data_IF_851440052430
#
_entry.id   IF_851440052430
#
_cell.length_a   1.000
_cell.length_b   1.000
_cell.length_c   1.000
_cell.angle_alpha   90.00
_cell.angle_beta   90.00
_cell.angle_gamma   90.00
#
_symmetry.space_group_name_H-M   'P 1'
#
loop_
_entity.id
_entity.type
_entity.pdbx_description
1 polymer ?
#
# COMPACT_ATOMS: atom_id res chain seq x y z
N UNK A 1 -12.53 20.52 63.47
CA UNK A 1 -12.29 20.92 61.89
C UNK A 1 -11.77 19.63 61.14
N UNK A 2 -12.82 19.38 60.59
CA UNK A 2 -12.22 17.98 59.83
C UNK A 2 -11.21 18.08 58.59
N UNK A 3 -10.71 17.61 57.89
CA UNK A 3 -10.09 17.81 56.79
C UNK A 3 -10.82 17.02 55.60
N UNK A 4 -10.91 18.17 54.71
CA UNK A 4 -11.80 17.97 53.37
C UNK A 4 -10.56 16.86 52.36
N UNK A 5 -11.25 15.77 51.82
CA UNK A 5 -10.59 14.87 50.85
C UNK A 5 -11.13 15.60 49.79
N UNK A 6 -9.60 16.13 49.05
CA UNK A 6 -10.13 16.38 47.27
C UNK A 6 -10.00 14.85 46.54
N UNK A 7 -11.11 14.60 46.10
CA UNK A 7 -10.54 12.93 45.63
C UNK A 7 -10.06 13.69 43.84
N UNK A 8 -9.12 13.68 43.56
CA UNK A 8 -8.85 13.54 41.73
C UNK A 8 -9.41 12.85 41.15
N UNK A 9 -10.39 13.44 40.70
CA UNK A 9 -10.55 12.43 39.10
C UNK A 9 -9.46 12.29 37.83
N UNK A 10 -8.84 11.29 37.97
CA UNK A 10 -8.15 11.39 37.03
C UNK A 10 -9.04 10.97 35.80
N UNK A 11 -8.99 11.61 34.69
CA UNK A 11 -9.16 11.35 33.18
C UNK A 11 -9.26 9.42 33.08
N UNK A 12 -10.16 8.73 32.82
CA UNK A 12 -10.06 7.58 32.16
C UNK A 12 -9.76 7.89 30.54
N UNK A 13 -8.68 8.34 30.12
CA UNK A 13 -8.11 7.71 28.72
C UNK A 13 -8.82 6.45 28.20
N UNK A 14 -9.50 5.96 27.37
CA UNK A 14 -10.16 5.40 27.09
C UNK A 14 -8.96 4.62 26.15
N UNK A 15 -8.27 3.82 26.38
CA UNK A 15 -7.60 2.64 26.01
C UNK A 15 -8.73 2.58 24.33
N UNK A 16 -8.48 2.50 23.62
CA UNK A 16 -9.20 1.98 22.29
C UNK A 16 -8.39 0.62 22.00
N UNK A 17 -8.92 -0.44 22.65
CA UNK A 17 -8.75 -1.72 22.04
C UNK A 17 -8.05 -2.22 20.58
N UNK A 18 -7.09 -2.97 20.13
CA UNK A 18 -7.33 -3.44 18.75
C UNK A 18 -8.79 -4.72 18.58
N UNK A 19 -9.22 -4.59 17.49
CA UNK A 19 -10.32 -5.03 16.99
C UNK A 19 -10.61 -6.65 17.08
N UNK A 20 -10.98 -7.19 17.76
CA UNK A 20 -11.19 -8.59 18.12
C UNK A 20 -10.68 -9.49 16.84
N UNK A 21 -10.09 -10.77 17.17
CA UNK A 21 -9.55 -11.62 15.92
C UNK A 21 -11.25 -12.32 15.67
N UNK A 22 -11.67 -12.05 14.16
CA UNK A 22 -12.68 -12.90 13.50
C UNK A 22 -12.02 -14.38 13.42
N UNK A 23 -10.83 -15.03 13.36
CA UNK A 23 -10.61 -16.38 13.19
C UNK A 23 -10.17 -16.41 11.81
N UNK A 24 -9.38 -17.13 11.86
CA UNK A 24 -8.67 -17.70 10.57
C UNK A 24 -9.67 -18.84 9.88
N UNK A 25 -9.17 -18.75 8.52
CA UNK A 25 -8.87 -18.62 7.51
C UNK A 25 -9.11 -16.91 7.78
N UNK A 26 -8.24 -15.83 7.66
CA UNK A 26 -8.41 -14.70 7.31
C UNK A 26 -8.07 -13.73 5.94
N UNK A 27 -8.19 -12.56 5.30
CA UNK A 27 -8.36 -11.67 4.44
C UNK A 27 -8.42 -10.49 4.73
N UNK A 28 -7.38 -9.54 4.87
CA UNK A 28 -7.20 -8.09 5.51
C UNK A 28 -6.44 -7.24 4.77
N UNK A 29 -7.06 -6.14 3.53
CA UNK A 29 -6.31 -5.29 2.72
C UNK A 29 -6.78 -4.27 3.10
N UNK A 30 -5.81 -3.13 2.57
CA UNK A 30 -6.04 -1.17 2.66
C UNK A 30 -7.32 -1.36 1.90
N UNK A 31 -8.05 -0.42 2.09
CA UNK A 31 -9.41 0.33 1.44
C UNK A 31 -10.55 -0.44 1.46
N UNK A 32 -11.60 0.27 1.44
CA UNK A 32 -12.89 -0.47 1.65
C UNK A 32 -13.66 0.07 -0.32
N UNK A 33 -14.56 0.20 0.00
CA UNK A 33 -15.35 0.24 -1.60
C UNK A 33 -15.06 -0.60 -2.31
N UNK A 34 -14.64 -0.86 -3.80
CA UNK A 34 -14.36 -1.16 -4.80
C UNK A 34 -13.51 -2.18 -4.37
N UNK A 35 -12.38 -2.09 -3.25
CA UNK A 35 -11.42 -3.21 -2.78
C UNK A 35 -11.62 -3.95 -1.71
N UNK A 36 -13.17 -4.36 -1.61
CA UNK A 36 -13.68 -5.30 -0.78
C UNK A 36 -13.51 -6.22 -2.13
N UNK A 37 -14.04 -6.64 -3.01
CA UNK A 37 -13.61 -7.66 -4.19
C UNK A 37 -12.71 -8.39 -3.77
N UNK A 38 -11.43 -7.68 -3.75
CA UNK A 38 -9.96 -8.13 -3.45
C UNK A 38 -10.15 -9.27 -2.01
N UNK A 39 -10.86 -8.66 -1.12
CA UNK A 39 -10.58 -9.15 0.68
C UNK A 39 -11.66 -10.61 0.09
N UNK A 40 -12.77 -10.24 -0.65
CA UNK A 40 -13.60 -11.11 -0.60
C UNK A 40 -13.12 -12.31 -1.82
N UNK A 41 -12.55 -11.69 -2.67
CA UNK A 41 -11.87 -13.34 -3.39
C UNK A 41 -10.67 -14.03 -2.81
N UNK A 42 -10.28 -13.35 -1.95
CA UNK A 42 -8.84 -13.81 -1.18
C UNK A 42 -9.51 -15.02 -0.23
N UNK A 43 -10.37 -14.35 0.46
CA UNK A 43 -11.11 -15.19 1.65
C UNK A 43 -11.70 -15.87 1.27
N UNK A 44 -12.94 -15.98 -0.38
CA UNK A 44 -13.40 -17.17 -0.61
C UNK A 44 -12.71 -18.41 -1.42
N UNK A 45 -11.59 -17.81 -1.25
CA UNK A 45 -10.35 -19.20 -2.00
C UNK A 45 -9.92 -19.63 -0.96
N UNK A 46 -9.47 -18.67 0.15
CA UNK A 46 -8.99 -19.93 1.13
C UNK A 46 -9.85 -20.13 1.76
N UNK A 47 -11.39 -20.02 1.98
CA UNK A 47 -12.64 -20.67 2.67
C UNK A 47 -12.70 -22.06 1.60
N UNK A 48 -13.15 -21.87 0.21
CA UNK A 48 -13.25 -23.57 -0.55
C UNK A 48 -12.50 -24.26 -0.66
N UNK A 49 -11.26 -24.13 -0.88
CA UNK A 49 -9.87 -25.00 -1.08
C UNK A 49 -9.02 -24.78 0.07
N UNK A 50 -8.96 -26.14 0.82
CA UNK A 50 -7.57 -26.11 1.59
C UNK A 50 -6.59 -26.79 0.98
N UNK A 51 -6.09 -26.39 -0.49
CA UNK A 51 -5.28 -26.70 -1.15
C UNK A 51 -4.73 -25.22 -1.30
N UNK A 52 -5.04 -24.10 -1.05
CA UNK A 52 -5.32 -22.55 -1.00
C UNK A 52 -4.16 -21.97 -0.23
N UNK A 53 -3.19 -22.05 -0.39
CA UNK A 53 -2.01 -21.43 0.10
C UNK A 53 -2.20 -19.91 0.91
N UNK A 54 -1.92 -18.98 1.97
CA UNK A 54 -2.22 -18.10 1.75
C UNK A 54 -1.18 -16.90 0.96
N UNK A 55 -0.40 -17.36 -0.06
CA UNK A 55 0.35 -16.68 -0.97
C UNK A 55 -0.61 -16.77 -2.42
N UNK A 56 -1.41 -18.23 -2.62
CA UNK A 56 -2.15 -17.97 -3.34
C UNK A 56 -3.19 -16.90 -3.49
N UNK A 57 -3.91 -16.99 -1.90
CA UNK A 57 -4.90 -16.25 -1.69
C UNK A 57 -4.33 -14.75 -1.83
N UNK A 58 -3.18 -14.23 -1.66
CA UNK A 58 -2.40 -12.45 -2.05
C UNK A 58 -2.78 -12.74 -3.21
N UNK A 59 -2.34 -13.53 -4.35
CA UNK A 59 -1.83 -13.32 -6.12
C UNK A 59 -3.66 -13.56 -6.39
N UNK A 60 -4.71 -14.18 -5.76
CA UNK A 60 -6.28 -13.84 -6.23
C UNK A 60 -6.83 -12.60 -6.11
N UNK A 61 -6.25 -12.23 -4.86
CA UNK A 61 -6.89 -11.01 -4.47
C UNK A 61 -6.49 -9.38 -5.03
N UNK A 62 -4.83 -9.58 -5.28
CA UNK A 62 -4.25 -8.33 -6.23
C UNK A 62 -4.81 -8.75 -7.10
N UNK A 63 -5.19 -10.14 -7.98
CA UNK A 63 -5.07 -10.01 -9.28
C UNK A 63 -6.48 -9.14 -9.64
N UNK A 64 -7.27 -9.84 -8.20
CA UNK A 64 -8.85 -9.61 -8.52
C UNK A 64 -9.08 -7.69 -8.79
N UNK A 65 -8.31 -7.44 -7.88
CA UNK A 65 -8.17 -5.85 -8.10
C UNK A 65 -7.99 -5.03 -8.92
N UNK A 66 -6.18 -5.91 -9.76
CA UNK A 66 -5.52 -5.10 -11.19
C UNK A 66 -7.02 -5.47 -12.13
N UNK A 67 -7.04 -6.24 -12.51
CA UNK A 67 -8.52 -6.84 -13.24
C UNK A 67 -9.80 -6.08 -13.29
N UNK A 68 -10.29 -5.77 -12.22
CA UNK A 68 -11.35 -4.72 -11.77
C UNK A 68 -10.64 -3.48 -11.93
N UNK A 69 -9.59 -2.94 -12.17
CA UNK A 69 -8.90 -1.48 -12.18
C UNK A 69 -9.39 -1.03 -10.45
N UNK A 70 -9.82 -1.43 -9.67
CA UNK A 70 -10.21 -0.98 -8.30
C UNK A 70 -10.87 0.52 -8.71
N UNK A 71 -10.23 1.14 -8.17
CA UNK A 71 -10.77 2.39 -8.17
C UNK A 71 -9.51 3.56 -9.32
N UNK A 72 -9.21 2.86 -10.46
CA UNK A 72 -8.08 3.25 -11.32
C UNK A 72 -6.88 3.49 -10.53
N UNK A 73 -6.14 2.86 -9.38
CA UNK A 73 -4.78 3.53 -8.87
C UNK A 73 -4.26 2.21 -8.81
N UNK A 74 -5.25 0.91 -9.47
CA UNK A 74 -4.68 -0.44 -9.19
C UNK A 74 -4.85 -0.93 -10.56
N UNK A 75 -3.74 -1.94 -11.67
CA UNK A 75 -4.05 -2.24 -12.66
C UNK A 75 -3.67 -2.07 -13.80
N UNK A 76 -4.57 -1.95 -15.20
CA UNK A 76 -4.45 -1.13 -16.55
C UNK A 76 -5.08 -0.21 -16.56
N UNK A 77 -4.78 0.88 -16.91
CA UNK A 77 -5.46 1.94 -17.49
C UNK A 77 -5.61 3.21 -16.38
N UNK A 78 -4.96 3.05 -15.49
CA UNK A 78 -4.67 3.92 -14.16
C UNK A 78 -3.57 4.50 -14.48
N UNK A 79 -3.49 5.71 -13.58
CA UNK A 79 -2.32 6.83 -13.41
C UNK A 79 -1.00 6.73 -14.15
N UNK A 80 -1.27 7.62 -15.22
CA UNK A 80 -0.22 7.38 -16.71
C UNK A 80 0.74 8.80 -15.70
N UNK A 81 1.59 8.48 -16.10
CA UNK A 81 3.02 8.89 -16.11
C UNK A 81 3.33 10.18 -17.17
N UNK A 82 4.35 11.27 -16.59
CA UNK A 82 4.21 12.55 -17.86
C UNK A 82 4.11 12.06 -19.04
N UNK A 83 4.86 10.84 -19.90
CA UNK A 83 4.87 9.98 -20.89
C UNK A 83 3.33 10.01 -21.75
N UNK A 84 2.54 9.43 -20.75
CA UNK A 84 1.07 9.42 -20.57
C UNK A 84 1.12 7.60 -20.79
N UNK A 85 2.37 6.87 -20.13
CA UNK A 85 2.09 5.77 -19.89
C UNK A 85 1.74 4.89 -18.61
N UNK A 86 0.72 3.62 -18.44
CA UNK A 86 0.49 3.33 -17.42
C UNK A 86 2.09 2.06 -16.90
N UNK A 87 2.27 2.41 -15.91
CA UNK A 87 3.15 1.34 -15.21
C UNK A 87 2.97 0.64 -14.28
N UNK A 88 3.36 -0.11 -14.03
CA UNK A 88 2.37 -1.08 -12.82
C UNK A 88 4.06 -1.69 -11.72
N UNK A 89 3.53 -1.48 -10.69
CA UNK A 89 4.23 -1.91 -9.25
C UNK A 89 3.64 -3.03 -8.03
N UNK A 90 4.32 -3.92 -8.09
CA UNK A 90 3.67 -5.03 -7.13
C UNK A 90 5.01 -5.86 -6.49
N UNK A 91 4.00 -6.54 -5.33
CA UNK A 91 5.20 -7.05 -4.24
C UNK A 91 4.19 -8.63 -3.96
N UNK A 92 5.21 -9.36 -3.86
CA UNK A 92 4.45 -10.71 -2.48
C UNK A 92 5.57 -11.17 -1.95
N UNK A 93 5.00 -11.61 -0.42
CA UNK A 93 5.90 -12.51 0.55
C UNK A 93 5.25 -13.23 1.02
N UNK A 94 5.99 -14.28 1.38
CA UNK A 94 5.77 -15.82 2.30
C UNK A 94 6.27 -15.23 3.54
N UNK A 95 5.40 -15.48 5.12
CA UNK A 95 5.53 -15.37 5.89
C UNK A 95 6.26 -16.18 6.95
N UNK A 96 6.52 -17.63 5.87
CA UNK A 96 7.14 -18.63 6.65
C UNK A 96 8.63 -18.61 6.29
N UNK A 97 8.63 -18.12 4.99
CA UNK A 97 10.02 -18.22 4.84
C UNK A 97 10.63 -16.82 4.26
N UNK A 98 10.21 -16.17 4.43
CA UNK A 98 10.51 -14.66 4.40
C UNK A 98 10.94 -14.10 2.94
N UNK A 99 10.62 -14.89 2.14
CA UNK A 99 11.04 -14.88 0.55
C UNK A 99 10.08 -13.87 0.18
N UNK A 100 10.68 -12.94 -0.71
CA UNK A 100 9.62 -12.10 -1.64
C UNK A 100 10.28 -11.62 -3.15
N UNK A 101 9.00 -12.11 -3.66
CA UNK A 101 9.29 -11.35 -5.24
C UNK A 101 8.29 -9.68 -5.37
N UNK A 102 9.45 -9.25 -6.25
CA UNK A 102 8.22 -7.97 -6.79
C UNK A 102 9.42 -7.75 -8.19
N UNK A 103 8.05 -6.77 -8.98
CA UNK A 103 8.20 -6.00 -9.78
C UNK A 103 7.96 -4.56 -9.70
N UNK A 104 8.86 -3.61 -10.16
CA UNK A 104 8.97 -2.13 -10.10
C UNK A 104 9.29 -1.58 -11.60
N UNK A 105 7.90 -0.52 -11.78
CA UNK A 105 8.02 0.11 -13.23
C UNK A 105 7.62 -0.88 -14.12
N UNK A 106 6.85 -2.20 -13.95
CA UNK A 106 6.38 -3.35 -14.90
C UNK A 106 5.94 -2.61 -16.15
N UNK A 107 5.62 -2.85 -17.47
CA UNK A 107 5.75 -2.12 -18.43
C UNK A 107 4.50 -3.69 -19.46
N UNK A 108 3.57 -2.97 -20.36
CA UNK A 108 2.67 -4.01 -21.03
C UNK A 108 2.43 -5.40 -20.71
N UNK A 109 2.42 -5.35 -19.29
CA UNK A 109 1.95 -6.92 -18.83
C UNK A 109 1.08 -6.17 -17.91
N UNK A 110 -0.44 -6.87 -17.46
CA UNK A 110 -1.49 -6.72 -16.87
C UNK A 110 -1.47 -7.39 -15.60
N UNK A 111 -0.93 -8.31 -15.65
CA UNK A 111 -0.88 -9.39 -14.04
C UNK A 111 0.20 -9.07 -13.41
N UNK A 112 0.65 -8.13 -13.25
CA UNK A 112 2.13 -7.40 -12.10
C UNK A 112 1.86 -8.48 -10.96
N UNK A 113 1.17 -8.69 -10.00
CA UNK A 113 0.98 -9.77 -8.84
C UNK A 113 1.59 -10.96 -9.21
N UNK A 114 1.24 -11.80 -10.43
CA UNK A 114 1.11 -12.76 -10.82
C UNK A 114 2.89 -12.78 -11.26
N UNK A 115 3.44 -11.34 -12.15
CA UNK A 115 4.91 -11.70 -12.00
C UNK A 115 5.79 -11.44 -11.19
N UNK A 116 5.40 -10.40 -9.81
CA UNK A 116 5.70 -10.87 -8.95
C UNK A 116 5.81 -12.22 -8.25
N UNK A 117 5.09 -13.01 -7.85
CA UNK A 117 4.93 -14.37 -7.80
C UNK A 117 5.86 -15.10 -8.25
N UNK A 118 6.35 -15.11 -9.88
CA UNK A 118 6.76 -15.61 -10.79
C UNK A 118 8.23 -15.53 -10.23
N UNK A 119 9.07 -14.71 -9.90
CA UNK A 119 10.05 -13.65 -9.25
C UNK A 119 9.95 -14.75 -8.10
N UNK A 120 9.53 -14.34 -7.02
CA UNK A 120 9.37 -15.26 -6.03
C UNK A 120 9.76 -16.85 -6.32
N UNK A 121 8.94 -17.43 -6.93
CA UNK A 121 8.87 -19.16 -6.89
C UNK A 121 10.15 -19.41 -8.42
N UNK A 122 10.19 -18.43 -9.02
CA UNK A 122 11.30 -19.21 -10.09
C UNK A 122 12.90 -18.40 -9.87
N UNK A 123 13.00 -18.13 -9.19
CA UNK A 123 14.18 -17.03 -9.49
C UNK A 123 14.72 -17.18 -7.71
N UNK A 124 16.21 -16.79 -7.71
CA UNK A 124 16.55 -16.29 -6.42
C UNK A 124 16.48 -14.57 -6.46
N UNK A 125 16.54 -13.87 -7.08
CA UNK A 125 16.22 -13.06 -6.90
C UNK A 125 14.88 -12.21 -5.90
N UNK A 126 14.84 -10.82 -5.61
CA UNK A 126 13.88 -10.09 -4.80
C UNK A 126 13.13 -9.27 -5.89
N UNK A 127 13.48 -8.49 -6.56
CA UNK A 127 12.92 -8.01 -7.20
C UNK A 127 13.64 -7.56 -9.13
N UNK A 128 12.53 -7.22 -9.81
CA UNK A 128 13.36 -7.29 -11.53
C UNK A 128 12.43 -5.76 -11.67
N UNK A 129 12.85 -5.04 -12.63
CA UNK A 129 12.25 -3.89 -12.77
C UNK A 129 12.70 -3.45 -14.27
N UNK A 130 11.66 -2.32 -14.76
CA UNK A 130 11.55 -2.06 -15.53
C UNK A 130 11.18 -2.98 -17.07
N UNK A 131 11.77 -2.34 -18.30
CA UNK A 131 11.18 -3.09 -19.80
C UNK A 131 12.19 -4.82 -19.13
N UNK A 132 13.25 -4.99 -18.57
CA UNK A 132 14.06 -5.71 -18.16
C UNK A 132 13.08 -7.13 -17.65
N UNK A 133 11.97 -6.25 -16.46
CA UNK A 133 10.94 -7.34 -16.07
C UNK A 133 9.85 -7.63 -16.81
N UNK A 134 9.24 -6.66 -17.83
CA UNK A 134 8.69 -7.16 -19.07
C UNK A 134 9.10 -8.43 -19.80
N UNK A 135 10.28 -8.38 -20.08
CA UNK A 135 11.38 -9.10 -21.01
C UNK A 135 11.26 -10.33 -20.00
N UNK A 136 11.31 -10.40 -18.99
CA UNK A 136 11.06 -11.77 -17.56
C UNK A 136 9.71 -11.90 -17.83
N UNK A 137 8.59 -11.39 -17.80
CA UNK A 137 7.30 -12.12 -17.87
C UNK A 137 6.84 -12.37 -19.00
N UNK A 138 7.04 -11.98 -20.27
CA UNK A 138 7.06 -12.45 -21.40
C UNK A 138 7.71 -14.21 -21.48
N UNK A 139 9.04 -14.16 -21.17
CA UNK A 139 9.76 -15.47 -21.06
C UNK A 139 9.35 -16.39 -20.14
N UNK A 140 8.02 -15.78 -19.51
CA UNK A 140 7.15 -16.84 -18.12
C UNK A 140 6.06 -17.04 -18.64
N UNK A 141 5.63 -16.53 -19.88
CA UNK A 141 4.24 -16.43 -20.69
C UNK A 141 3.29 -15.65 -20.56
N UNK A 142 3.61 -14.93 -19.86
CA UNK A 142 2.64 -13.53 -19.91
C UNK A 142 2.21 -12.88 -21.51
N UNK A 143 1.66 -12.36 -21.33
CA UNK A 143 0.85 -11.42 -22.67
C UNK A 143 1.50 -9.86 -22.53
N UNK A 144 2.27 -9.83 -23.46
CA UNK A 144 2.79 -8.24 -24.05
C UNK A 144 1.31 -7.76 -24.39
N UNK A 145 0.58 -6.21 -23.59
CA UNK A 145 -0.05 -5.80 -24.04
C UNK A 145 -0.35 -4.33 -23.89
N UNK A 146 -0.94 -3.20 -24.61
CA UNK A 146 -0.78 -1.81 -24.07
C UNK A 146 -1.77 -1.68 -23.02
N UNK A 147 -1.31 -1.51 -21.53
CA UNK A 147 -2.06 -0.62 -20.44
C UNK A 147 -2.86 0.20 -20.65
N UNK A 148 -2.77 1.10 -21.47
CA UNK A 148 -3.56 2.49 -22.31
C UNK A 148 -4.86 2.25 -22.37
N UNK A 149 -5.76 2.96 -21.27
CA UNK A 149 -7.59 3.10 -22.06
C UNK A 149 -8.18 4.22 -21.92
N UNK A 150 -8.91 4.20 -22.83
CA UNK A 150 -9.17 5.87 -22.95
C UNK A 150 -9.36 6.98 -21.75
N UNK A 151 -9.51 6.02 -20.53
CA UNK A 151 -9.60 7.06 -19.54
C UNK A 151 -8.15 7.27 -19.34
N UNK A 152 -7.25 6.64 -19.49
CA UNK A 152 -6.11 6.98 -18.71
C UNK A 152 -5.41 8.32 -20.07
N UNK A 153 -5.88 7.71 -21.16
CA UNK A 153 -5.59 9.24 -22.10
C UNK A 153 -5.99 9.97 -22.19
N UNK A 154 -7.48 10.18 -21.79
CA UNK A 154 -7.97 11.56 -21.50
C UNK A 154 -7.38 12.63 -20.24
N UNK A 155 -6.98 11.00 -19.28
CA UNK A 155 -6.51 11.65 -17.76
C UNK A 155 -5.38 12.75 -18.24
N UNK A 156 -4.61 11.65 -19.58
CA UNK A 156 -3.15 12.73 -19.64
C UNK A 156 -3.29 14.16 -20.42
N UNK A 157 -4.57 13.62 -21.42
CA UNK A 157 -4.51 15.01 -22.13
C UNK A 157 -5.11 15.94 -21.32
N UNK A 158 -5.98 15.80 -20.87
CA UNK A 158 -6.28 16.95 -19.65
C UNK A 158 -5.24 17.66 -18.95
N UNK A 159 -4.15 16.70 -18.50
CA UNK A 159 -2.98 17.44 -17.66
C UNK A 159 -2.09 17.99 -18.46
N UNK A 160 -1.90 17.65 -19.32
CA UNK A 160 -1.03 18.31 -20.53
C UNK A 160 -1.74 19.74 -20.80
N UNK A 161 -3.25 20.08 -21.00
CA UNK A 161 -3.87 20.84 -21.29
C UNK A 161 -3.62 21.84 -19.93
N UNK A 162 -3.64 21.60 -19.54
CA UNK A 162 -3.53 22.16 -17.58
C UNK A 162 -1.68 22.30 -17.44
N UNK A 163 -1.13 22.88 -18.28
CA UNK A 163 0.51 23.16 -17.94
C UNK A 163 1.18 21.61 -17.57
N UNK A 164 1.18 20.72 -17.58
CA UNK A 164 1.05 19.39 -16.48
C UNK A 164 1.13 19.37 -15.50
N UNK A 165 0.12 20.44 -14.78
CA UNK A 165 -0.17 20.64 -13.30
C UNK A 165 -0.57 19.19 -12.98
N UNK A 166 -0.24 18.29 -11.60
CA UNK A 166 0.37 18.51 -10.57
C UNK A 166 1.67 18.13 -11.59
N UNK A 167 2.82 18.15 -11.36
CA UNK A 167 3.95 17.31 -11.22
C UNK A 167 4.85 17.10 -10.28
N UNK A 168 6.11 16.87 -10.78
CA UNK A 168 7.41 16.32 -9.55
C UNK A 168 8.28 17.10 -9.52
N UNK A 169 9.03 18.14 -10.54
CA UNK A 169 10.06 18.74 -11.06
C UNK A 169 10.29 20.13 -9.60
N UNK A 170 11.36 19.67 -9.59
CA UNK A 170 11.74 20.43 -8.48
C UNK A 170 13.25 21.51 -8.97
N UNK A 171 13.44 22.22 -8.81
CA UNK A 171 14.59 23.33 -9.15
C UNK A 171 15.17 23.03 -10.42
N UNK A 172 14.54 23.49 -11.58
CA UNK A 172 14.21 23.41 -12.94
C UNK A 172 13.92 24.65 -13.34
N UNK A 173 13.94 25.24 -14.89
CA UNK A 173 13.81 25.89 -15.64
C UNK A 173 13.41 25.25 -16.88
N UNK A 174 12.41 25.28 -17.18
CA UNK A 174 11.59 26.92 -17.08
C UNK A 174 10.67 26.02 -15.94
N UNK A 175 10.02 27.49 -15.68
CA UNK A 175 8.76 27.06 -14.29
C UNK A 175 8.43 25.88 -14.34
N UNK A 176 7.82 24.85 -13.24
CA UNK A 176 7.35 24.19 -13.75
C UNK A 176 5.90 24.14 -12.99
N UNK A 177 5.46 24.93 -12.72
CA UNK A 177 3.76 25.48 -12.23
C UNK A 177 3.72 25.78 -13.42
N UNK A 178 4.19 26.07 -14.23
CA UNK A 178 3.74 27.09 -15.54
C UNK A 178 4.20 26.47 -17.29
N UNK A 179 4.92 25.12 -16.82
CA UNK A 179 5.20 24.41 -18.37
C UNK A 179 5.31 23.36 -18.00
N UNK A 180 5.20 22.24 -19.16
CA UNK A 180 5.52 20.94 -19.73
C UNK A 180 7.06 20.27 -19.90
N UNK A 181 8.03 21.13 -19.77
CA UNK A 181 8.95 21.43 -20.44
C UNK A 181 9.38 21.51 -21.57
N UNK A 182 10.54 20.96 -22.04
CA UNK A 182 11.60 20.11 -21.60
C UNK A 182 12.40 20.89 -20.64
N UNK A 183 12.66 20.40 -19.40
CA UNK A 183 13.55 20.31 -18.15
C UNK A 183 14.78 21.05 -17.63
N UNK A 184 15.56 21.77 -17.37
CA UNK A 184 16.98 22.00 -17.20
C UNK A 184 17.10 22.07 -15.92
N UNK A 185 17.95 21.78 -15.21
CA UNK A 185 18.06 21.39 -13.77
C UNK A 185 18.74 23.46 -13.41
N UNK A 186 18.03 23.78 -11.97
CA UNK A 186 18.44 25.28 -12.24
C UNK A 186 20.11 24.88 -11.26
N UNK A 187 21.12 25.55 -10.92
CA UNK A 187 22.28 24.36 -9.87
C UNK A 187 21.51 24.72 -8.57
N UNK A 188 22.34 23.81 -7.63
CA UNK A 188 22.41 23.73 -6.24
C UNK A 188 21.67 24.90 -5.78
N UNK A 189 20.24 25.38 -5.41
CA UNK A 189 19.38 25.85 -4.75
C UNK A 189 19.06 25.06 -3.20
N UNK A 190 19.55 25.76 -2.34
CA UNK A 190 19.04 25.40 -0.43
C UNK A 190 17.76 25.12 -0.46
N UNK A 191 16.86 24.60 -0.54
CA UNK A 191 15.28 24.53 0.28
C UNK A 191 14.09 25.19 -0.44
N UNK A 192 13.68 23.67 -1.62
CA UNK A 192 12.29 24.37 -1.60
C UNK A 192 11.73 23.13 -1.10
N UNK A 193 10.36 23.75 -0.02
CA UNK A 193 9.51 23.41 0.70
C UNK A 193 8.70 21.87 -0.66
N UNK A 194 9.10 21.08 -0.61
CA UNK A 194 8.32 19.74 -1.51
C UNK A 194 6.66 20.09 -0.98
N UNK A 195 6.09 20.73 -2.31
CA UNK A 195 4.75 20.92 -2.20
C UNK A 195 3.98 19.41 -2.82
N UNK A 196 4.27 18.27 -2.23
CA UNK A 196 3.72 17.09 -2.96
C UNK A 196 2.24 17.15 -2.90
N UNK A 197 1.74 17.17 -4.05
CA UNK A 197 0.32 16.03 -4.26
C UNK A 197 -0.19 15.00 -3.72
N UNK A 198 -0.52 15.20 -2.94
CA UNK A 198 -1.10 13.23 -2.27
C UNK A 198 -1.79 12.89 -3.05
N UNK A 199 -1.31 11.68 -3.03
CA UNK A 199 -2.69 10.54 -3.73
C UNK A 199 -2.44 9.59 -4.34
N UNK A 200 -2.55 8.34 -4.26
CA UNK A 200 -2.66 7.15 -5.10
C UNK A 200 -3.11 6.63 -4.56
N UNK A 201 -3.99 5.00 -4.64
CA UNK A 201 -4.51 4.19 -3.52
C UNK A 201 -3.53 2.76 -4.03
N UNK A 202 -3.24 2.04 -2.72
CA UNK A 202 -2.19 1.20 -3.43
C UNK A 202 -3.01 -0.05 -2.89
N UNK A 203 -3.54 -1.04 -3.42
CA UNK A 203 -3.76 -2.70 -2.61
C UNK A 203 -2.80 -2.86 -1.78
N UNK A 204 -2.93 -3.35 -0.67
CA UNK A 204 -1.70 -4.08 0.21
C UNK A 204 -2.24 -5.53 0.95
N UNK A 205 -2.47 -6.60 0.99
CA UNK A 205 -3.06 -7.56 0.95
C UNK A 205 -2.58 -8.30 1.99
N UNK A 206 -3.26 -8.76 3.19
CA UNK A 206 -2.62 -9.71 4.02
C UNK A 206 -3.44 -10.93 3.98
N UNK A 207 -2.98 -12.10 4.22
CA UNK A 207 -4.16 -13.46 4.25
C UNK A 207 -3.06 -14.13 5.51
N UNK A 208 -4.32 -15.11 5.81
CA UNK A 208 -3.84 -15.63 7.17
C UNK A 208 -4.46 -17.09 6.78
N UNK A 209 -4.03 -18.39 5.75
CA UNK A 209 -4.44 -19.61 6.03
C UNK A 209 -5.24 -20.56 7.24
N UNK A 210 -5.44 -21.17 6.91
CA UNK A 210 -6.41 -22.21 7.70
C UNK A 210 -5.09 -22.81 8.73
N UNK A 211 -3.91 -23.26 8.14
CA UNK A 211 -2.70 -23.66 9.11
C UNK A 211 -2.20 -22.57 9.65
N UNK A 212 -2.70 -21.40 9.63
CA UNK A 212 -2.17 -20.37 10.56
C UNK A 212 -0.71 -19.42 9.75
N UNK A 213 -0.66 -19.79 8.15
CA UNK A 213 0.51 -19.72 7.77
C UNK A 213 0.02 -18.37 6.72
N UNK A 214 0.99 -16.79 7.08
CA UNK A 214 0.71 -15.90 6.45
C UNK A 214 1.89 -15.46 5.23
N UNK A 215 0.68 -14.66 4.11
CA UNK A 215 1.59 -14.08 3.14
C UNK A 215 0.66 -12.39 2.84
N UNK A 216 1.84 -11.67 2.48
CA UNK A 216 1.01 -10.29 1.99
C UNK A 216 1.81 -9.86 0.79
N UNK A 217 0.99 -8.59 -0.04
CA UNK A 217 1.18 -8.46 -1.30
C UNK A 217 0.64 -6.65 -1.44
N UNK A 218 1.14 -6.47 -2.58
CA UNK A 218 1.12 -4.95 -2.60
C UNK A 218 0.71 -4.89 -4.29
N UNK A 219 -0.46 -4.55 -4.87
CA UNK A 219 -0.05 -4.08 -6.77
C UNK A 219 -0.43 -2.72 -6.40
N UNK A 220 -0.01 -1.98 -7.30
CA UNK A 220 -0.27 -0.57 -7.56
C UNK A 220 -0.02 0.35 -9.19
N UNK A 221 -0.25 1.22 -9.22
CA UNK A 221 0.10 1.91 -10.64
C UNK A 221 1.00 3.04 -10.13
N UNK A 222 0.86 3.33 -9.05
CA UNK A 222 1.64 4.36 -8.39
C UNK A 222 1.03 5.76 -8.61
N UNK A 223 2.17 6.97 -8.55
CA UNK A 223 1.49 8.25 -8.75
C UNK A 223 0.99 8.52 -9.91
N UNK A 224 -0.26 8.96 -10.17
CA UNK A 224 -0.13 10.07 -11.54
C UNK A 224 0.73 11.23 -11.48
N UNK A 225 1.15 10.97 -13.20
CA UNK A 225 1.83 11.91 -13.52
C UNK A 225 3.34 11.81 -13.39
N UNK A 226 3.84 10.50 -12.64
CA UNK A 226 4.87 10.39 -12.16
C UNK A 226 5.95 10.86 -13.10
N UNK A 227 7.17 10.85 -12.98
CA UNK A 227 8.61 11.18 -13.93
C UNK A 227 8.77 9.45 -14.46
N UNK A 228 8.64 9.06 -15.65
CA UNK A 228 8.84 8.06 -16.30
C UNK A 228 9.91 7.17 -15.19
N UNK A 229 9.72 5.87 -14.60
CA UNK A 229 10.41 5.33 -14.08
C UNK A 229 10.57 5.51 -12.56
N UNK A 230 9.18 6.32 -12.02
CA UNK A 230 9.73 6.42 -10.71
C UNK A 230 8.70 4.84 -10.06
N UNK A 231 9.46 4.94 -8.85
CA UNK A 231 8.61 3.61 -8.00
C UNK A 231 8.53 4.22 -6.85
N UNK A 232 7.35 3.26 -6.42
CA UNK A 232 6.63 3.64 -5.18
C UNK A 232 7.31 3.21 -3.83
N UNK A 233 6.44 3.19 -2.67
CA UNK A 233 6.51 2.07 -1.43
C UNK A 233 6.29 0.71 -1.98
N UNK A 234 5.41 0.36 -2.94
CA UNK A 234 4.54 -1.06 -3.29
C UNK A 234 5.48 -1.95 -3.27
N UNK A 235 6.65 -1.62 -4.53
CA UNK A 235 7.63 -2.92 -5.03
C UNK A 235 8.09 -2.99 -3.60
N UNK A 236 8.67 -2.01 -2.34
CA UNK A 236 9.89 -2.30 -1.79
C UNK A 236 8.78 -3.05 -0.61
N UNK A 237 9.43 -4.37 -0.17
CA UNK A 237 9.71 -5.00 0.56
C UNK A 237 9.86 -4.27 2.06
N UNK A 238 8.86 -4.58 3.01
CA UNK A 238 8.60 -3.86 4.50
C UNK A 238 8.46 -1.80 4.46
N UNK A 239 7.94 -1.95 2.92
CA UNK A 239 7.39 -0.64 2.90
C UNK A 239 5.79 -0.65 2.44
N UNK A 240 5.49 -1.02 1.14
CA UNK A 240 3.94 -1.10 0.91
C UNK A 240 2.99 -2.58 1.63
N UNK A 241 3.97 -3.21 1.98
CA UNK A 241 3.66 -4.58 2.87
C UNK A 241 4.85 -5.04 3.57
N UNK A 242 4.77 -6.02 4.56
CA UNK A 242 5.51 -6.82 5.15
C UNK A 242 4.78 -7.99 5.88
N UNK A 243 5.49 -8.98 6.11
CA UNK A 243 4.62 -10.26 7.07
C UNK A 243 6.14 -11.27 7.63
N UNK A 244 5.73 -11.55 8.75
CA UNK A 244 6.68 -12.27 9.51
C UNK A 244 5.66 -13.16 10.10
N UNK A 245 5.29 -14.48 9.75
CA UNK A 245 4.76 -16.03 10.06
C UNK A 245 4.35 -15.95 11.88
N UNK A 246 6.33 -15.70 12.39
CA UNK A 246 5.97 -15.55 14.04
C UNK A 246 5.44 -14.59 14.18
N UNK A 247 4.76 -13.66 13.79
CA UNK A 247 4.89 -12.42 14.39
C UNK A 247 3.27 -11.77 13.89
N UNK A 248 2.82 -11.20 12.62
CA UNK A 248 2.02 -10.65 12.02
C UNK A 248 2.16 -9.94 10.75
N UNK A 249 1.54 -9.52 10.01
CA UNK A 249 1.55 -8.58 8.58
C UNK A 249 1.15 -7.12 8.49
N UNK A 250 1.43 -6.67 7.69
CA UNK A 250 1.19 -4.83 7.78
C UNK A 250 0.99 -4.67 6.50
N UNK A 251 0.09 -3.77 6.41
CA UNK A 251 -0.10 -3.22 4.55
C UNK A 251 -0.72 -1.71 4.08
N UNK A 252 0.24 -1.13 3.32
CA UNK A 252 0.46 0.07 3.22
C UNK A 252 0.00 1.02 2.01
N UNK A 253 -0.84 2.18 2.34
CA UNK A 253 -0.88 3.08 1.44
C UNK A 253 -0.49 4.33 1.59
N UNK A 254 -0.47 5.13 0.48
CA UNK A 254 -0.05 6.77 0.65
C UNK A 254 1.20 7.35 -0.04
N UNK A 255 1.73 8.46 0.79
CA UNK A 255 2.74 9.07 -0.05
C UNK A 255 4.02 8.03 -0.34
N UNK A 256 4.17 7.32 -1.38
CA UNK A 256 4.83 6.17 -1.55
C UNK A 256 6.55 6.64 -1.57
N UNK A 257 6.59 7.87 -1.89
CA UNK A 257 7.95 8.40 -1.89
C UNK A 257 8.64 8.98 -0.64
N UNK A 258 7.71 9.24 0.66
CA UNK A 258 8.22 9.69 2.01
C UNK A 258 8.03 7.92 2.26
N UNK A 259 6.88 7.26 2.24
CA UNK A 259 6.69 6.01 3.50
C UNK A 259 7.89 5.04 2.71
N UNK A 260 8.66 5.30 1.73
CA UNK A 260 9.82 3.61 1.47
C UNK A 260 10.90 4.35 2.02
N UNK A 261 10.95 5.64 2.65
CA UNK A 261 11.81 6.07 3.57
C UNK A 261 12.05 5.61 4.55
N UNK A 262 10.86 5.14 5.62
CA UNK A 262 10.37 5.03 7.02
C UNK A 262 10.32 3.02 6.78
N UNK A 263 9.80 2.79 5.92
CA UNK A 263 9.52 1.18 6.06
C UNK A 263 8.83 1.07 6.98
N UNK A 264 7.33 1.65 6.60
CA UNK A 264 6.11 1.54 7.49
C UNK A 264 6.15 0.06 8.39
N UNK A 265 5.55 -0.28 7.31
CA UNK A 265 5.55 -1.72 7.90
C UNK A 265 6.07 -2.96 7.80
N UNK A 266 7.52 -2.70 7.68
CA UNK A 266 8.55 -3.46 8.43
C UNK A 266 8.35 -3.23 10.22
N UNK A 267 8.73 -1.94 10.06
CA UNK A 267 8.26 -1.14 11.31
C UNK A 267 7.72 -1.89 12.56
N UNK A 268 6.07 -1.66 11.47
CA UNK A 268 4.89 -2.04 12.63
C UNK A 268 5.01 -3.95 12.95
N UNK A 269 5.72 -4.48 12.26
CA UNK A 269 5.92 -6.18 12.28
C UNK A 269 7.17 -5.92 13.57
N UNK A 270 8.13 -5.37 13.47
CA UNK A 270 9.10 -5.61 14.39
C UNK A 270 8.43 -4.90 15.85
N UNK A 271 7.61 -3.74 15.94
CA UNK A 271 6.98 -3.46 17.11
C UNK A 271 6.03 -4.52 17.14
N UNK A 272 5.54 -5.16 16.89
CA UNK A 272 4.62 -6.55 17.20
C UNK A 272 5.43 -7.31 17.99
N UNK A 273 6.71 -7.07 17.44
CA UNK A 273 7.88 -8.53 17.92
C UNK A 273 8.35 -8.09 19.16
N UNK A 274 8.29 -7.07 19.15
CA UNK A 274 8.80 -6.42 20.80
C UNK A 274 7.56 -5.90 21.61
N UNK A 275 6.24 -6.29 21.61
CA UNK A 275 5.42 -6.59 22.42
C UNK A 275 3.91 -5.53 22.13
N UNK A 276 4.29 -4.80 21.02
CA UNK A 276 2.86 -3.78 21.25
C UNK A 276 2.20 -4.12 20.48
N UNK A 277 0.89 -4.01 20.45
CA UNK A 277 -0.21 -4.55 20.09
C UNK A 277 -0.25 -3.92 18.54
N UNK A 278 -1.30 -4.18 17.80
CA UNK A 278 -1.22 -4.14 16.39
C UNK A 278 -1.68 -2.28 16.18
N UNK A 279 -2.57 -2.02 17.51
CA UNK A 279 -2.75 -0.63 16.99
C UNK A 279 -1.86 0.16 17.69
N UNK A 280 -0.85 -0.09 18.96
CA UNK A 280 -0.02 0.73 19.03
C UNK A 280 1.43 0.52 18.12
N UNK A 281 1.50 -0.35 17.47
CA UNK A 281 2.02 -0.81 16.26
C UNK A 281 2.25 0.36 14.89
N UNK A 282 0.89 0.28 14.85
CA UNK A 282 0.50 0.91 13.51
C UNK A 282 0.51 2.31 13.62
N UNK A 283 -0.07 3.14 14.97
CA UNK A 283 0.16 4.34 15.32
C UNK A 283 1.62 5.00 15.58
N UNK A 284 2.50 4.38 16.11
CA UNK A 284 3.96 4.27 16.36
C UNK A 284 4.48 4.68 14.88
N UNK A 285 4.69 3.53 13.65
CA UNK A 285 4.81 3.78 12.67
C UNK A 285 4.43 4.91 11.80
N UNK A 286 2.93 5.40 12.13
CA UNK A 286 2.96 6.52 10.95
C UNK A 286 3.00 7.54 11.77
N UNK A 287 3.12 8.29 13.32
CA UNK A 287 3.78 8.70 14.44
C UNK A 287 5.17 9.45 13.91
N UNK A 288 6.03 8.00 13.89
CA UNK A 288 7.51 8.44 13.21
C UNK A 288 7.23 9.42 11.63
N UNK A 289 6.56 9.27 10.74
CA UNK A 289 6.33 9.90 9.22
C UNK A 289 5.80 10.85 9.92
N UNK A 290 5.11 11.58 10.48
CA UNK A 290 4.15 12.70 10.70
C UNK A 290 5.23 13.27 11.27
N UNK A 291 6.15 13.09 12.61
CA UNK A 291 7.36 13.68 13.31
C UNK A 291 8.03 14.88 12.24
N UNK A 292 8.59 13.86 11.37
CA UNK A 292 9.57 14.30 10.21
C UNK A 292 8.60 15.13 9.24
N UNK A 293 7.83 14.90 8.26
CA UNK A 293 6.60 15.12 7.19
C UNK A 293 5.75 15.73 8.03
N UNK A 294 4.89 16.57 8.48
CA UNK A 294 3.72 16.75 9.26
C UNK A 294 2.02 16.92 8.12
N UNK A 295 2.79 16.91 7.07
CA UNK A 295 1.61 17.03 5.55
C UNK A 295 1.35 15.10 5.43
N UNK A 296 2.27 14.21 5.85
CA UNK A 296 2.48 13.44 4.85
C UNK A 296 0.95 12.47 4.96
N UNK A 297 0.53 12.03 3.79
CA UNK A 297 -1.06 10.84 3.77
C UNK A 297 -0.10 10.04 3.77
N UNK A 298 -0.74 9.08 5.22
CA UNK A 298 -0.73 7.37 4.87
C UNK A 298 -2.30 6.62 5.79
N UNK A 299 -1.93 5.53 5.03
CA UNK A 299 -2.74 4.65 5.95
C UNK A 299 -1.72 3.02 6.02
N UNK A 300 -2.21 2.78 6.85
CA UNK A 300 -1.42 1.48 7.77
C UNK A 300 -2.56 -0.04 8.04
N UNK A 301 -2.77 -1.07 8.01
CA UNK A 301 -3.37 -1.81 8.37
C UNK A 301 -2.45 -2.75 9.10
N UNK A 302 -2.32 -3.50 10.27
CA UNK A 302 -1.51 -4.22 11.06
C UNK A 302 -2.63 -5.15 11.59
N UNK A 303 -2.05 -6.37 11.11
CA UNK A 303 -2.65 -7.81 11.80
C UNK A 303 -1.59 -9.06 12.36
N UNK A 304 -2.15 -8.82 13.80
CA UNK A 304 -0.63 -10.16 14.31
C UNK A 304 -1.34 -11.64 13.79
N UNK A 305 -0.81 -12.80 14.17
CA UNK A 305 -0.58 -13.97 13.75
C UNK A 305 -2.04 -14.77 14.03
N UNK A 306 -2.49 -13.66 15.23
CA UNK A 306 -3.90 -14.30 15.89
C UNK A 306 -4.96 -13.93 15.03
N UNK A 307 -4.77 -13.16 14.06
CA UNK A 307 -5.40 -12.31 13.64
C UNK A 307 -6.57 -11.17 14.18
N UNK A 308 -5.87 -10.22 15.46
CA UNK A 308 -6.51 -9.22 16.18
C UNK A 308 -5.54 -7.92 15.04
N UNK A 309 -6.38 -7.08 15.06
CA UNK A 309 -6.07 -5.91 13.74
C UNK A 309 -6.27 -5.23 14.27
N UNK A 310 -5.78 -3.93 13.96
CA UNK A 310 -5.70 -2.08 13.53
C UNK A 310 -5.73 -1.54 12.27
N UNK A 311 -5.60 0.02 12.30
CA UNK A 311 -5.37 0.10 10.91
C UNK A 311 -4.51 1.63 12.16
N UNK A 312 -3.81 2.74 11.31
CA UNK A 312 -3.76 4.10 11.54
C UNK A 312 -3.51 4.76 10.64
N UNK A 313 -3.43 5.87 10.89
CA UNK A 313 -3.58 6.84 9.60
C UNK A 313 -3.24 8.57 9.68
N UNK A 314 -2.82 8.80 8.37
CA UNK A 314 -2.17 10.32 8.45
C UNK A 314 -2.82 11.12 7.17
N UNK A 315 -2.88 12.21 7.68
CA UNK A 315 -3.28 13.39 6.73
C UNK A 315 -4.97 13.04 5.91
N UNK A 316 -5.37 11.87 5.96
CA UNK A 316 -6.88 11.78 5.07
C UNK A 316 -7.81 10.62 6.26
N UNK A 317 -8.96 10.51 5.97
CA UNK A 317 -9.60 9.51 6.80
C UNK A 317 -9.55 8.22 5.62
N UNK A 318 -8.79 7.01 6.51
CA UNK A 318 -8.37 5.90 5.92
C UNK A 318 -9.28 4.82 6.18
N UNK A 319 -10.07 3.81 5.51
CA UNK A 319 -10.28 2.88 5.66
C UNK A 319 -9.24 1.46 5.24
N UNK A 320 -10.12 0.51 5.46
CA UNK A 320 -9.78 -0.90 5.05
C UNK A 320 -10.41 -1.85 5.22
N UNK A 321 -10.37 -2.91 4.70
CA UNK A 321 -11.32 -3.99 4.77
C UNK A 321 -10.74 -5.53 5.39
N UNK A 322 -11.88 -6.47 6.00
CA UNK A 322 -11.28 -7.47 6.62
C UNK A 322 -12.29 -8.26 6.02
N UNK A 323 -11.79 -9.90 6.26
CA UNK A 323 -13.09 -11.21 6.35
C UNK A 323 -12.48 -12.26 6.82
N UNK A 324 -12.52 -12.85 7.71
CA UNK A 324 -12.11 -13.78 8.19
C UNK A 324 -12.91 -14.92 9.61
N UNK A 325 -12.84 -16.09 9.34
CA UNK A 325 -13.36 -16.87 10.36
C UNK A 325 -14.48 -17.73 9.67
N UNK A 326 -15.78 -17.09 10.26
CA UNK A 326 -17.03 -17.54 10.12
C UNK A 326 -17.98 -16.25 9.41
N UNK A 327 -17.29 -15.44 9.67
CA UNK A 327 -17.54 -13.97 8.81
C UNK A 327 -18.61 -14.57 7.42
N UNK A 328 -19.95 -13.83 7.21
CA UNK A 328 -20.68 -13.95 5.95
C UNK A 328 -20.46 -12.94 4.70
N UNK A 329 -20.32 -11.74 5.36
CA UNK A 329 -19.38 -10.13 4.28
C UNK A 329 -18.14 -10.25 5.12
N UNK A 330 -17.84 -9.02 3.95
CA UNK A 330 -16.64 -8.19 4.08
C UNK A 330 -17.14 -6.95 5.44
N UNK A 331 -16.27 -6.85 6.11
CA UNK A 331 -16.16 -5.70 7.30
C UNK A 331 -15.59 -4.31 6.54
N UNK A 332 -15.77 -3.05 6.83
CA UNK A 332 -15.09 -1.91 6.23
C UNK A 332 -15.31 -1.46 7.18
N UNK A 333 -13.56 -1.01 7.90
CA UNK A 333 -12.88 -0.07 9.84
C UNK A 333 -12.74 1.40 8.87
N UNK A 334 -13.51 2.33 9.10
CA UNK A 334 -12.75 3.65 9.09
C UNK A 334 -11.93 3.74 10.24
N UNK A 335 -10.72 4.76 9.92
CA UNK A 335 -9.34 5.39 10.72
C UNK A 335 -9.21 6.35 10.24
N UNK A 336 -9.97 6.94 11.65
CA UNK A 336 -9.45 9.07 11.56
C UNK A 336 -8.18 9.39 11.63
N UNK A 337 -7.43 10.19 11.04
CA UNK A 337 -6.32 10.83 11.04
C UNK A 337 -5.26 10.77 12.56
N UNK A 338 -4.34 10.19 12.97
CA UNK A 338 -3.51 10.57 13.99
C UNK A 338 -3.62 12.05 14.39
N UNK A 339 -2.88 13.10 13.36
CA UNK A 339 -2.91 14.25 13.06
C UNK A 339 -4.28 15.23 12.32
N UNK A 340 -5.71 15.32 12.73
CA UNK A 340 -6.52 15.71 12.39
C UNK A 340 -6.16 17.51 11.93
N UNK A 341 -6.24 17.40 10.63
CA UNK A 341 -5.94 19.17 9.93
C UNK A 341 -6.29 20.02 11.18
N UNK A 342 -5.24 20.49 11.88
CA UNK A 342 -5.52 22.11 13.18
C UNK A 342 -5.45 21.28 13.93
N UNK A 343 -4.86 20.38 14.12
CA UNK A 343 -4.37 19.71 15.93
C UNK A 343 -3.03 19.37 16.06
N UNK A 344 -2.23 20.24 16.57
CA UNK A 344 -1.00 20.38 17.60
C UNK A 344 -1.15 19.33 17.81
N UNK A 345 0.27 18.19 17.91
CA UNK A 345 0.52 17.07 18.72
C UNK A 345 1.23 16.91 19.19
#
# INVERSE_FOLDING_TARGET
>A
MAPKSLLLALPLVGLSAASPSPGIPMAINTWGGPFTAATDAAFRALKSNCSVSALDAVEIGCSTCERNQCDGSVGFGGSPDESCETTLDAMIMDGSTMKSGSVAGLRRVKDAISVARHVLDYTSHTMLAGDLATEFAVQNGFEEVDLTTEDSEEKCRAWRESSCQPNYRLNVQPDPEASCGPYTPLGRSPSIQDKRQASHDTISLITIDREGAMAAGTSTNGASYKIPGRVGDGPITGSGSYVDGDVGGCGATGDGDIMMRFLPCYQAVESMRNGMSPKEAAEDAVKRMVKKYPEVSSGLVVVDKDGRHAGAASGWTFTYAYRGGSMQETTVVTVEPVNPKGKEL
#
